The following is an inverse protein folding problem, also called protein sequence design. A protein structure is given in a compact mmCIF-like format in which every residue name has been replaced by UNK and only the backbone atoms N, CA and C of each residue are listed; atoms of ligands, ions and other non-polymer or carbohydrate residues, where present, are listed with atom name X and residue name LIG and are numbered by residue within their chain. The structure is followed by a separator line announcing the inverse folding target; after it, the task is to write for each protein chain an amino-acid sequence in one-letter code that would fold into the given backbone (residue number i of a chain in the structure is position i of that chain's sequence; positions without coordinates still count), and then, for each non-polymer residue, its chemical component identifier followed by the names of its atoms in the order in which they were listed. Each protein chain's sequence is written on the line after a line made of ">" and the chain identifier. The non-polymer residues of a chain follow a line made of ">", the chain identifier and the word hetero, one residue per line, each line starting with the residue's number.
data_IF_759107294703
#
_entry.id   IF_759107294703
#
_cell.length_a   1.000
_cell.length_b   1.000
_cell.length_c   1.000
_cell.angle_alpha   90.00
_cell.angle_beta   90.00
_cell.angle_gamma   90.00
#
_symmetry.space_group_name_H-M   'P 1'
#
loop_
_entity.id
_entity.type
_entity.pdbx_description
1 polymer ?
#
# COMPACT_ATOMS: atom_id res chain seq x y z
N UNK A 1 -3.70 0.79 -13.99
CA UNK A 1 -4.85 0.60 -13.14
C UNK A 1 -4.40 -0.71 -12.24
N UNK A 2 -4.07 0.29 -10.98
CA UNK A 2 -4.35 -0.54 -9.25
C UNK A 2 -5.88 -1.12 -8.78
N UNK A 3 -6.10 -1.72 -9.78
CA UNK A 3 -8.01 -2.06 -10.19
C UNK A 3 -8.27 -3.00 -7.98
N UNK A 4 -7.41 -3.44 -7.70
CA UNK A 4 -8.10 -4.16 -6.24
C UNK A 4 -7.93 -2.86 -5.18
N UNK A 5 -7.22 -2.12 -5.57
CA UNK A 5 -7.40 -0.88 -4.33
C UNK A 5 -8.49 -0.09 -5.09
N UNK A 6 -8.74 0.01 -6.10
CA UNK A 6 -9.96 1.31 -6.82
C UNK A 6 -11.12 0.58 -6.65
N UNK A 7 -11.09 -0.93 -6.47
CA UNK A 7 -12.20 -1.61 -6.14
C UNK A 7 -13.18 -1.37 -4.56
N UNK A 8 -12.14 -1.09 -3.21
CA UNK A 8 -12.54 -0.87 -1.98
C UNK A 8 -13.57 -0.09 -2.34
N UNK A 9 -14.22 0.17 -1.35
CA UNK A 9 -15.61 1.17 -1.33
C UNK A 9 -14.42 2.20 0.15
N UNK A 10 -13.67 1.37 0.88
CA UNK A 10 -13.38 2.07 1.78
C UNK A 10 -11.80 1.63 2.01
N UNK A 11 -10.89 2.49 2.14
CA UNK A 11 -9.48 2.42 2.21
C UNK A 11 -8.91 3.30 2.49
N UNK A 12 -7.68 2.84 3.84
CA UNK A 12 -6.75 3.57 4.89
C UNK A 12 -5.26 2.78 3.92
N UNK A 13 -4.51 4.05 3.42
CA UNK A 13 -3.03 3.62 3.27
C UNK A 13 -2.37 4.59 4.46
N UNK A 14 -1.48 3.52 4.98
CA UNK A 14 -0.67 4.05 6.02
C UNK A 14 1.22 4.05 5.33
N UNK A 15 1.57 5.25 5.14
CA UNK A 15 2.26 5.82 4.25
C UNK A 15 2.75 6.95 4.80
N UNK A 16 4.79 6.68 5.26
CA UNK A 16 5.24 7.57 5.45
C UNK A 16 6.06 8.78 4.17
N UNK A 17 5.17 8.31 3.14
CA UNK A 17 6.19 9.00 2.10
C UNK A 17 4.63 9.57 1.42
N UNK A 18 4.32 11.16 1.64
CA UNK A 18 3.80 11.77 1.30
C UNK A 18 4.04 12.14 -0.19
N UNK A 19 4.79 12.21 -0.75
CA UNK A 19 4.85 12.51 -2.28
C UNK A 19 4.37 11.23 -2.76
N UNK A 20 4.24 9.95 -2.63
CA UNK A 20 3.69 8.65 -3.29
C UNK A 20 2.21 8.55 -2.11
N UNK A 21 2.02 9.85 -1.61
CA UNK A 21 0.33 10.02 -0.99
C UNK A 21 -0.49 10.39 -1.81
N UNK A 22 0.30 11.53 -2.65
CA UNK A 22 -0.05 12.25 -3.37
C UNK A 22 -0.18 12.08 -5.08
N UNK A 23 0.82 11.16 -5.30
CA UNK A 23 0.85 10.52 -6.73
C UNK A 23 0.01 9.50 -6.50
N UNK A 24 -0.63 9.07 -5.16
CA UNK A 24 -1.41 8.00 -5.21
C UNK A 24 -2.70 8.58 -5.37
N UNK A 25 -3.18 9.29 -4.55
CA UNK A 25 -4.28 10.28 -4.19
C UNK A 25 -4.85 10.69 -5.77
N UNK A 26 -3.76 11.35 -6.58
CA UNK A 26 -4.05 11.82 -8.07
C UNK A 26 -4.11 10.81 -8.89
N UNK A 27 -4.13 9.77 -9.00
CA UNK A 27 -3.82 8.24 -10.21
C UNK A 27 -5.34 7.76 -9.62
N UNK A 28 -5.81 7.88 -8.48
CA UNK A 28 -7.11 7.05 -8.09
C UNK A 28 -7.99 8.23 -8.57
N UNK A 29 -7.62 9.25 -8.71
CA UNK A 29 -8.98 10.49 -9.16
C UNK A 29 -9.30 9.91 -10.20
N UNK A 30 -7.93 9.94 -11.39
CA UNK A 30 -8.11 10.02 -12.49
C UNK A 30 -8.68 8.69 -13.15
N UNK A 31 -9.03 7.57 -12.59
CA UNK A 31 -9.28 6.79 -12.83
C UNK A 31 -10.86 6.81 -12.19
N UNK A 32 -10.93 7.54 -11.47
CA UNK A 32 -12.42 7.44 -11.11
C UNK A 32 -13.31 8.71 -11.88
N UNK A 33 -12.49 10.02 -12.07
CA UNK A 33 -13.33 10.71 -13.07
C UNK A 33 -13.53 9.83 -14.60
N UNK A 34 -12.80 8.88 -14.92
CA UNK A 34 -13.41 8.16 -15.92
C UNK A 34 -14.57 7.85 -16.07
N UNK A 35 -15.16 7.27 -14.92
CA UNK A 35 -16.11 6.19 -14.64
C UNK A 35 -17.18 6.94 -13.72
N UNK A 36 -17.08 7.68 -13.10
CA UNK A 36 -18.07 8.36 -12.20
C UNK A 36 -18.60 9.88 -13.18
N UNK A 37 -20.05 10.53 -13.39
CA UNK A 37 -20.56 11.13 -13.84
C UNK A 37 -20.37 12.35 -12.73
N UNK A 38 -20.24 13.13 -12.97
CA UNK A 38 -20.06 15.20 -12.25
C UNK A 38 -20.37 14.99 -11.02
N UNK A 39 -20.41 13.60 -10.04
CA UNK A 39 -20.37 14.34 -8.70
C UNK A 39 -19.46 14.11 -7.60
N UNK A 40 -18.84 14.81 -7.85
CA UNK A 40 -18.04 15.72 -6.10
C UNK A 40 -16.93 14.71 -5.88
N UNK A 41 -15.53 14.99 -6.67
CA UNK A 41 -14.50 14.68 -6.12
C UNK A 41 -14.02 15.41 -4.54
N UNK A 42 -13.68 15.10 -4.00
CA UNK A 42 -13.03 16.25 -2.62
C UNK A 42 -12.01 15.50 -2.15
N UNK A 43 -10.61 16.44 -2.28
CA UNK A 43 -9.45 16.67 -1.88
C UNK A 43 -9.22 16.99 -0.57
N UNK A 44 -9.16 16.64 0.41
CA UNK A 44 -8.72 17.20 1.98
C UNK A 44 -7.35 17.25 2.15
N UNK A 45 -6.46 18.17 1.93
CA UNK A 45 -5.50 18.22 3.10
C UNK A 45 -4.87 18.98 3.57
N UNK A 46 -4.31 18.55 5.05
CA UNK A 46 -4.48 18.79 6.44
C UNK A 46 -2.78 18.73 6.38
N UNK A 47 -1.99 19.60 6.61
CA UNK A 47 -0.99 19.97 7.24
C UNK A 47 0.21 19.70 5.76
N UNK A 48 -0.09 19.84 5.02
CA UNK A 48 0.84 18.93 4.01
C UNK A 48 1.05 20.49 3.31
N UNK A 49 2.26 21.06 3.53
CA UNK A 49 2.44 21.98 2.33
C UNK A 49 3.24 21.12 1.10
N UNK A 50 2.52 21.19 -0.26
CA UNK A 50 2.88 20.63 -1.20
C UNK A 50 2.81 21.45 -2.52
N UNK A 51 3.71 22.20 -3.48
CA UNK A 51 3.64 23.38 -4.50
C UNK A 51 3.04 22.06 -5.32
N UNK A 52 3.13 20.59 -5.18
CA UNK A 52 2.53 19.72 -6.09
C UNK A 52 1.10 19.33 -5.67
N UNK A 53 0.66 19.39 -4.66
CA UNK A 53 -0.70 19.91 -4.77
C UNK A 53 -1.91 20.98 -5.20
N UNK A 54 -0.59 21.90 -4.82
CA UNK A 54 -1.52 23.57 -5.63
C UNK A 54 -1.25 22.91 -7.21
N UNK A 55 -0.42 22.22 -8.13
CA UNK A 55 -0.46 21.52 -9.35
C UNK A 55 -1.37 20.67 -9.61
N UNK A 56 -2.07 20.17 -8.64
CA UNK A 56 -2.81 19.28 -8.86
C UNK A 56 -4.70 20.16 -8.66
N UNK A 57 -4.80 20.93 -7.99
CA UNK A 57 -5.81 22.10 -7.78
C UNK A 57 -5.71 22.83 -9.40
N UNK A 58 -4.83 23.05 -9.82
CA UNK A 58 -4.82 23.77 -11.47
C UNK A 58 -5.21 22.67 -12.19
N UNK A 59 -5.10 21.09 -12.02
CA UNK A 59 -5.04 20.72 -13.35
C UNK A 59 -6.71 19.99 -13.40
N UNK A 60 -7.47 19.95 -12.28
CA UNK A 60 -8.63 19.38 -11.91
C UNK A 60 -9.50 20.42 -11.61
N UNK A 61 -9.99 20.83 -12.19
CA UNK A 61 -10.98 22.53 -11.78
C UNK A 61 -12.46 21.97 -11.32
N UNK A 62 -12.57 21.13 -11.26
CA UNK A 62 -14.09 20.26 -10.64
C UNK A 62 -13.91 19.49 -9.34
N UNK A 63 -12.33 19.44 -8.73
CA UNK A 63 -12.08 18.82 -7.68
C UNK A 63 -12.15 19.89 -6.23
N UNK A 64 -13.15 19.97 -5.31
CA UNK A 64 -13.12 21.02 -4.57
C UNK A 64 -11.86 20.26 -3.47
N UNK A 65 -10.98 21.27 -3.49
CA UNK A 65 -9.71 21.53 -2.28
C UNK A 65 -10.28 22.04 -0.87
N UNK A 66 -9.73 21.02 0.25
CA UNK A 66 -10.21 21.76 1.93
C UNK A 66 -9.12 21.57 2.38
N UNK A 67 -8.26 23.06 3.05
CA UNK A 67 -7.27 22.74 4.07
C UNK A 67 -7.53 23.03 5.36
N UNK A 68 -9.10 22.14 5.56
CA UNK A 68 -9.51 21.89 6.87
C UNK A 68 -9.97 20.12 7.17
N UNK A 69 -10.22 19.84 8.46
CA UNK A 69 -10.56 18.54 8.56
C UNK A 69 -12.43 18.77 8.76
N UNK A 70 -12.77 19.57 8.28
CA UNK A 70 -14.47 19.87 8.42
C UNK A 70 -15.48 18.33 7.64
N UNK A 71 -16.96 17.83 8.33
CA UNK A 71 -17.03 17.22 8.03
C UNK A 71 -17.46 17.63 7.06
N UNK A 72 -17.61 17.24 5.89
CA UNK A 72 -18.20 17.11 4.12
C UNK A 72 -19.32 16.18 3.97
N UNK A 73 -20.68 17.07 4.17
CA UNK A 73 -21.42 16.35 3.15
C UNK A 73 -21.75 16.61 2.17
N UNK A 74 -22.11 15.65 1.25
CA UNK A 74 -22.80 15.59 -0.40
C UNK A 74 -21.69 15.59 -1.35
N UNK A 75 -20.95 14.14 -1.31
CA UNK A 75 -19.74 13.72 -2.44
C UNK A 75 -19.81 12.47 -2.04
N UNK A 76 -20.18 11.69 -3.49
CA UNK A 76 -19.65 10.41 -4.21
C UNK A 76 -18.28 9.32 -3.85
N UNK A 77 -17.27 10.50 -3.94
CA UNK A 77 -15.98 9.81 -3.76
C UNK A 77 -15.17 11.27 -2.73
N UNK A 78 -14.63 10.24 -2.08
CA UNK A 78 -13.63 11.22 -1.03
C UNK A 78 -12.25 10.73 -1.55
N UNK A 79 -11.39 11.23 -1.74
CA UNK A 79 -9.76 10.98 -1.77
C UNK A 79 -9.22 12.69 -0.40
N UNK A 80 -8.41 11.56 0.33
CA UNK A 80 -7.81 12.17 1.44
C UNK A 80 -6.60 12.35 1.94
N UNK A 81 -5.78 13.27 1.96
CA UNK A 81 -4.39 12.90 1.93
C UNK A 81 -4.49 13.76 2.90
N UNK A 82 -3.40 12.95 4.39
CA UNK A 82 -3.07 14.19 5.69
C UNK A 82 -1.65 13.65 6.13
N UNK A 83 -1.23 14.61 6.38
CA UNK A 83 -0.15 14.37 7.08
C UNK A 83 -0.32 14.45 8.78
N UNK A 84 0.17 13.86 9.46
CA UNK A 84 -0.48 13.49 10.92
C UNK A 84 -1.80 13.65 11.64
N UNK A 85 -2.20 12.55 11.35
CA UNK A 85 -4.03 12.97 12.33
C UNK A 85 -3.83 11.94 13.36
N UNK A 86 -4.60 11.96 14.17
CA UNK A 86 -5.15 11.18 15.07
C UNK A 86 -6.22 10.23 14.80
N UNK A 87 -6.37 8.85 14.80
CA UNK A 87 -7.33 7.94 14.47
C UNK A 87 -8.75 7.85 14.61
N UNK A 88 -8.68 8.49 15.69
CA UNK A 88 -10.40 9.26 16.75
C UNK A 88 -11.19 10.07 15.27
N UNK A 89 -10.07 11.05 15.23
CA UNK A 89 -10.54 12.12 14.42
C UNK A 89 -11.50 11.82 13.10
N UNK A 90 -10.59 10.99 12.33
CA UNK A 90 -10.75 10.37 10.84
C UNK A 90 -12.05 9.31 11.10
N UNK A 91 -12.67 8.73 12.38
CA UNK A 91 -14.04 8.43 12.01
C UNK A 91 -15.33 9.11 11.91
N UNK A 92 -14.87 10.32 12.90
CA UNK A 92 -16.39 11.27 12.59
C UNK A 92 -16.38 12.08 11.28
N UNK A 93 -15.55 11.89 10.76
CA UNK A 93 -15.83 12.93 9.32
C UNK A 93 -16.64 12.55 8.44
N UNK A 94 -16.08 10.98 7.87
CA UNK A 94 -16.75 10.55 6.54
C UNK A 94 -18.16 9.58 6.35
N UNK A 95 -18.88 9.89 6.97
CA UNK A 95 -20.01 8.80 7.26
C UNK A 95 -20.61 8.45 6.08
N UNK A 96 -21.29 9.40 5.02
CA UNK A 96 -21.85 9.43 3.70
C UNK A 96 -21.24 9.40 2.82
N UNK A 97 -20.04 8.83 2.70
CA UNK A 97 -19.01 8.32 1.12
C UNK A 97 -19.31 7.17 0.56
N UNK A 98 -19.73 7.17 -0.63
CA UNK A 98 -19.61 5.91 -1.28
C UNK A 98 -18.47 4.90 -1.56
N UNK A 99 -17.57 5.50 -2.27
CA UNK A 99 -15.86 5.67 -1.84
C UNK A 99 -15.30 6.35 -0.78
N UNK A 100 -14.54 6.28 -0.49
CA UNK A 100 -13.73 6.65 0.36
C UNK A 100 -12.12 6.34 0.68
N UNK A 101 -11.88 6.93 0.30
CA UNK A 101 -9.46 6.67 0.59
C UNK A 101 -8.94 8.00 1.16
N UNK A 102 -8.41 7.36 2.31
CA UNK A 102 -7.47 8.44 3.14
C UNK A 102 -6.49 7.74 3.47
N UNK A 103 -5.03 8.66 2.76
CA UNK A 103 -3.92 8.26 2.84
C UNK A 103 -3.08 8.99 3.63
N UNK A 104 -2.39 8.45 4.88
CA UNK A 104 -2.27 9.38 6.07
C UNK A 104 -0.37 8.57 6.38
N UNK A 105 0.07 9.95 6.53
CA UNK A 105 1.65 10.21 6.58
C UNK A 105 2.18 9.40 7.90
N UNK A 106 1.45 9.84 8.59
CA UNK A 106 1.20 8.74 10.17
C UNK A 106 0.06 8.75 10.86
N UNK A 107 -0.09 7.27 11.22
CA UNK A 107 -1.70 7.02 12.21
C UNK A 107 -0.50 6.17 13.57
N UNK A 108 -1.32 7.01 15.02
CA UNK A 108 -0.65 6.88 16.21
C UNK A 108 -1.39 5.45 16.80
N UNK A 109 -2.66 4.90 15.94
CA UNK A 109 -2.80 3.79 16.42
C UNK A 109 -3.98 3.45 14.94
N UNK A 110 -3.26 2.72 14.45
CA UNK A 110 -3.87 1.70 13.41
C UNK A 110 -5.11 0.96 14.06
N UNK A 111 -4.96 0.21 14.74
CA UNK A 111 -5.73 -0.92 15.63
C UNK A 111 -7.10 0.14 16.13
N UNK A 112 -6.98 1.28 16.30
CA UNK A 112 -8.59 2.19 16.36
C UNK A 112 -8.99 2.56 14.99
N UNK A 113 -8.24 2.30 14.19
CA UNK A 113 -9.04 2.39 12.97
C UNK A 113 -10.16 1.20 12.12
N UNK A 114 -9.73 -0.05 12.81
CA UNK A 114 -10.38 -0.85 12.50
C UNK A 114 -11.84 -0.89 12.76
N UNK A 115 -12.33 -0.71 11.56
CA UNK A 115 -14.17 -0.97 11.25
C UNK A 115 -14.48 -1.73 10.47
N UNK A 116 -15.55 -2.31 10.39
CA UNK A 116 -16.35 -3.46 9.64
C UNK A 116 -16.15 -2.65 8.49
N UNK A 117 -15.61 -3.55 7.27
CA UNK A 117 -15.62 -2.93 5.58
C UNK A 117 -14.40 -2.08 5.22
N UNK A 118 -13.81 -1.42 6.30
CA UNK A 118 -12.67 -1.03 5.84
C UNK A 118 -11.40 -1.74 5.49
N UNK A 119 -10.86 -1.87 4.08
CA UNK A 119 -9.51 -2.33 3.81
C UNK A 119 -8.34 -1.17 4.46
N UNK A 120 -7.05 -1.83 5.11
CA UNK A 120 -6.36 -1.23 5.47
C UNK A 120 -4.87 -1.53 4.88
N UNK A 121 -4.10 -0.61 4.79
CA UNK A 121 -3.05 -0.65 3.97
C UNK A 121 -1.89 -0.22 4.72
N UNK A 122 -0.50 -0.75 4.65
CA UNK A 122 0.94 -0.22 5.16
C UNK A 122 1.60 -0.13 4.05
N UNK A 123 2.14 0.91 3.57
CA UNK A 123 3.06 0.86 2.40
C UNK A 123 4.62 0.95 3.02
N UNK A 124 5.03 0.34 2.28
CA UNK A 124 6.71 0.25 2.28
C UNK A 124 7.43 0.46 1.04
N UNK A 125 8.25 0.78 0.79
CA UNK A 125 9.46 1.59 -0.01
C UNK A 125 10.34 -0.49 -0.57
N UNK A 126 10.13 -1.01 -1.44
CA UNK A 126 11.05 -1.95 -1.74
C UNK A 126 12.06 -1.26 -2.49
N UNK A 127 12.27 -0.41 -3.43
CA UNK A 127 13.31 -0.24 -4.00
C UNK A 127 13.05 1.38 -4.75
N UNK A 128 13.97 2.09 -5.78
CA UNK A 128 13.75 3.65 -5.70
C UNK A 128 12.00 3.80 -6.26
N UNK A 129 11.52 2.98 -6.91
CA UNK A 129 10.50 3.42 -7.42
C UNK A 129 9.20 2.29 -6.95
N UNK A 130 9.58 1.15 -6.55
CA UNK A 130 8.22 0.23 -6.58
C UNK A 130 7.72 0.61 -4.75
N UNK A 131 6.95 0.05 -4.40
CA UNK A 131 6.13 0.21 -3.56
C UNK A 131 5.39 -1.22 -2.90
N UNK A 132 5.31 -1.25 -2.24
CA UNK A 132 4.34 -2.84 -1.43
C UNK A 132 3.41 -1.75 -0.39
N UNK A 133 1.89 -2.45 -1.12
CA UNK A 133 0.75 -2.30 0.01
C UNK A 133 0.41 -3.48 0.96
N UNK A 134 0.75 -3.86 1.81
CA UNK A 134 0.15 -4.58 2.82
C UNK A 134 -0.88 -4.72 2.97
N UNK A 135 -1.78 -5.43 2.88
CA UNK A 135 -3.41 -5.16 4.11
C UNK A 135 -2.88 -6.44 5.20
N UNK A 136 -3.17 -5.16 6.39
CA UNK A 136 -3.23 -5.62 7.60
C UNK A 136 -3.89 -6.58 8.22
N UNK A 137 -5.26 -6.77 7.35
CA UNK A 137 -5.55 -7.99 7.69
C UNK A 137 -6.87 -8.86 6.61
N UNK A 138 -6.28 -8.62 6.09
CA UNK A 138 -6.27 -9.51 4.85
C UNK A 138 -5.05 -9.71 4.09
N UNK A 139 -4.87 -11.42 3.77
CA UNK A 139 -3.43 -11.88 3.36
C UNK A 139 -2.91 -11.43 2.07
N UNK A 140 -2.94 -9.68 1.93
CA UNK A 140 -2.99 -9.48 0.26
C UNK A 140 -1.85 -8.17 0.29
N UNK A 141 -1.48 -8.70 -0.90
CA UNK A 141 0.11 -7.36 -1.20
C UNK A 141 -0.25 -6.98 -2.51
N UNK A 142 -0.40 -5.76 -2.85
CA UNK A 142 0.02 -5.41 -3.96
C UNK A 142 1.47 -4.35 -4.20
N UNK A 143 1.74 -4.40 -5.54
CA UNK A 143 3.38 -3.87 -5.73
C UNK A 143 2.58 -2.82 -6.84
N UNK A 144 3.16 -1.83 -6.47
CA UNK A 144 3.09 0.16 -7.37
C UNK A 144 4.32 0.16 -7.45
N UNK A 145 4.46 0.45 -8.85
CA UNK A 145 5.78 0.89 -9.77
C UNK A 145 5.27 2.21 -9.99
N UNK A 146 6.82 3.33 -9.41
CA UNK A 146 6.13 4.66 -10.03
C UNK A 146 7.02 5.13 -11.41
N UNK A 147 6.61 5.38 -12.33
CA UNK A 147 6.99 6.31 -12.90
C UNK A 147 6.77 7.59 -13.98
N UNK A 148 7.31 8.23 -13.45
CA UNK A 148 6.81 9.83 -13.44
C UNK A 148 6.01 10.53 -12.63
N UNK A 149 4.44 10.61 -13.34
CA UNK A 149 3.56 10.77 -12.25
C UNK A 149 2.48 9.60 -12.11
N UNK A 150 2.80 8.62 -13.03
CA UNK A 150 1.69 7.83 -13.41
C UNK A 150 2.02 6.29 -12.43
N UNK A 151 1.09 5.64 -11.76
CA UNK A 151 1.30 4.56 -11.04
C UNK A 151 0.64 3.19 -12.19
N UNK A 152 1.57 2.50 -11.75
CA UNK A 152 1.51 1.13 -12.05
C UNK A 152 1.21 -0.18 -11.56
N UNK A 153 0.50 -1.12 -11.07
CA UNK A 153 0.11 -2.27 -10.46
C UNK A 153 1.07 -3.27 -11.46
N UNK A 154 1.87 -3.71 -10.44
CA UNK A 154 3.40 -4.75 -11.04
C UNK A 154 2.94 -6.35 -10.28
N UNK A 155 3.26 -7.18 -11.17
CA UNK A 155 3.28 -8.54 -10.75
C UNK A 155 4.69 -8.69 -9.75
N UNK A 156 3.94 -9.63 -8.78
CA UNK A 156 5.19 -10.77 -7.72
C UNK A 156 6.63 -11.07 -8.48
N UNK A 157 7.46 -10.68 -8.36
CA UNK A 157 8.45 -11.13 -9.65
C UNK A 157 8.97 -12.77 -9.11
N UNK A 158 9.27 -13.29 -9.86
CA UNK A 158 9.34 -14.55 -9.78
C UNK A 158 10.31 -15.41 -8.88
N UNK A 159 11.49 -14.45 -8.45
CA UNK A 159 12.60 -14.57 -7.89
C UNK A 159 12.13 -14.74 -6.10
N UNK A 160 10.76 -13.79 -6.13
CA UNK A 160 10.32 -13.86 -4.70
C UNK A 160 9.29 -14.91 -4.55
N UNK A 161 8.89 -14.88 -5.80
CA UNK A 161 7.98 -16.42 -5.54
C UNK A 161 8.67 -17.68 -5.35
N UNK A 162 9.55 -17.73 -5.69
CA UNK A 162 10.87 -18.64 -5.97
C UNK A 162 11.10 -19.38 -4.73
N UNK A 163 11.47 -18.10 -3.60
CA UNK A 163 11.81 -17.98 -1.97
C UNK A 163 10.86 -18.25 -1.32
N UNK A 164 9.92 -17.96 -1.68
CA UNK A 164 8.41 -18.11 -1.09
C UNK A 164 8.22 -19.39 -0.85
N UNK A 165 7.75 -19.91 -1.99
CA UNK A 165 7.71 -21.77 -2.00
C UNK A 165 8.41 -22.37 -0.99
N UNK A 166 10.13 -22.27 -1.70
CA UNK A 166 11.27 -22.75 -0.72
C UNK A 166 10.86 -22.81 0.52
N UNK A 167 10.36 -21.21 1.24
CA UNK A 167 10.10 -21.57 2.79
C UNK A 167 9.12 -22.05 3.35
N UNK A 168 7.92 -21.55 2.25
CA UNK A 168 6.65 -22.41 2.57
C UNK A 168 6.94 -24.46 2.52
N UNK A 169 7.79 -24.60 1.97
CA UNK A 169 7.73 -25.75 1.74
C UNK A 169 9.03 -26.75 2.95
N UNK A 170 9.73 -25.93 3.13
CA UNK A 170 10.80 -26.18 4.33
C UNK A 170 10.00 -25.52 6.05
N UNK A 171 9.23 -24.54 5.83
CA UNK A 171 8.45 -24.72 7.27
C UNK A 171 6.92 -25.82 7.43
N UNK A 172 6.65 -26.46 6.46
CA UNK A 172 5.81 -27.06 6.46
C UNK A 172 6.37 -28.40 6.66
N UNK A 173 7.46 -28.84 6.25
CA UNK A 173 7.96 -30.03 6.95
C UNK A 173 9.27 -29.86 7.98
N UNK A 174 9.88 -28.97 8.70
CA UNK A 174 10.65 -28.67 9.55
C UNK A 174 10.45 -27.89 10.47
N UNK A 175 9.37 -26.82 10.30
CA UNK A 175 8.73 -25.75 11.15
C UNK A 175 9.14 -24.34 11.04
N UNK A 176 10.66 -24.42 10.89
CA UNK A 176 10.87 -23.20 10.83
C UNK A 176 12.46 -23.20 9.77
N UNK A 177 12.59 -21.97 9.55
CA UNK A 177 14.30 -22.11 8.40
C UNK A 177 14.80 -20.85 8.83
N UNK A 178 16.07 -20.71 8.83
CA UNK A 178 16.91 -19.76 8.97
C UNK A 178 17.33 -18.97 7.68
N UNK A 179 17.31 -17.55 7.07
CA UNK A 179 17.40 -17.22 6.25
C UNK A 179 18.98 -18.00 5.23
N UNK A 180 19.92 -17.87 6.76
CA UNK A 180 21.40 -18.61 6.30
C UNK A 180 21.79 -20.12 5.97
N UNK A 181 20.87 -20.88 6.41
CA UNK A 181 20.52 -22.32 5.74
C UNK A 181 19.77 -22.12 4.61
N UNK A 182 18.64 -21.51 4.42
CA UNK A 182 17.80 -21.27 2.83
C UNK A 182 18.86 -20.86 2.10
N UNK A 183 19.96 -20.05 2.21
CA UNK A 183 20.59 -19.10 1.08
C UNK A 183 21.80 -20.25 1.14
N UNK A 184 21.94 -21.18 2.04
CA UNK A 184 23.11 -22.34 1.86
C UNK A 184 22.43 -23.66 1.34
N UNK A 185 21.48 -23.96 1.27
CA UNK A 185 20.68 -24.80 0.29
C UNK A 185 20.63 -24.49 -1.09
N UNK A 186 20.10 -23.47 -0.93
CA UNK A 186 19.63 -22.95 -2.56
C UNK A 186 20.84 -22.88 -3.61
N UNK A 187 22.26 -21.97 -2.73
CA UNK A 187 23.17 -22.03 -3.50
C UNK A 187 23.99 -23.82 -3.82
N UNK A 188 24.05 -24.58 -2.76
CA UNK A 188 25.14 -25.74 -2.53
C UNK A 188 24.36 -27.04 -3.17
N UNK A 189 23.03 -27.14 -2.95
CA UNK A 189 21.90 -28.16 -3.81
C UNK A 189 21.23 -27.56 -4.64
N UNK A 190 20.90 -26.71 -4.75
CA UNK A 190 19.82 -26.03 -5.92
C UNK A 190 20.77 -25.67 -6.99
N UNK A 191 21.91 -24.87 -6.94
CA UNK A 191 23.04 -24.54 -7.55
C UNK A 191 22.85 -23.38 -7.87
N UNK A 192 21.76 -22.51 -7.20
CA UNK A 192 21.61 -21.26 -7.57
C UNK A 192 22.50 -19.80 -7.19
N UNK A 193 23.01 -18.99 -8.34
CA UNK A 193 23.68 -18.27 -7.37
C UNK A 193 23.32 -17.22 -6.09
N UNK A 194 24.90 -17.34 -5.46
CA UNK A 194 24.65 -16.79 -4.27
C UNK A 194 23.95 -14.96 -3.87
N UNK A 195 24.59 -14.29 -5.23
CA UNK A 195 24.28 -13.05 -4.94
C UNK A 195 22.40 -12.96 -5.34
N UNK A 196 22.19 -13.16 -6.50
CA UNK A 196 20.46 -13.66 -6.77
C UNK A 196 19.82 -14.08 -5.70
N UNK A 197 20.05 -15.01 -4.92
CA UNK A 197 19.32 -15.63 -3.91
C UNK A 197 19.35 -14.76 -2.44
N UNK A 198 20.25 -14.21 -2.31
CA UNK A 198 20.26 -13.64 -0.90
C UNK A 198 19.67 -12.12 -1.63
N UNK A 199 19.25 -11.14 -3.01
CA UNK A 199 18.97 -10.35 -3.31
C UNK A 199 17.43 -10.81 -2.96
N UNK A 200 17.30 -12.04 -3.43
CA UNK A 200 15.59 -12.39 -3.46
C UNK A 200 15.23 -12.28 -2.05
N UNK A 201 15.94 -12.95 -1.33
CA UNK A 201 15.08 -13.08 0.03
C UNK A 201 14.85 -11.89 0.51
N UNK A 202 15.78 -10.65 0.48
CA UNK A 202 15.89 -9.28 0.48
C UNK A 202 14.23 -8.54 0.46
N UNK A 203 14.37 -8.89 -0.43
CA UNK A 203 13.01 -8.53 -1.64
C UNK A 203 11.89 -9.20 -1.14
N UNK A 204 11.64 -10.10 -1.16
CA UNK A 204 10.66 -11.10 -0.32
C UNK A 204 10.41 -10.51 1.06
N UNK A 205 11.44 -9.99 2.30
CA UNK A 205 11.26 -9.46 3.30
C UNK A 205 10.73 -8.09 2.97
N UNK A 206 11.33 -7.13 1.85
CA UNK A 206 11.09 -5.68 1.76
C UNK A 206 9.54 -5.90 1.14
N UNK A 207 9.15 -6.50 0.42
CA UNK A 207 7.44 -6.73 0.05
C UNK A 207 7.01 -6.99 1.05
N UNK A 208 7.10 -7.84 1.94
CA UNK A 208 6.77 -7.88 3.35
C UNK A 208 5.69 -9.18 2.71
N UNK A 209 6.53 -9.99 2.10
CA UNK A 209 5.38 -11.48 1.81
C UNK A 209 6.10 -12.58 3.14
N UNK A 210 7.54 -12.20 2.95
CA UNK A 210 7.87 -13.50 4.47
C UNK A 210 8.16 -12.34 5.27
N UNK A 211 8.06 -12.61 6.57
CA UNK A 211 8.52 -12.12 7.41
C UNK A 211 10.22 -12.81 8.01
N UNK A 212 10.64 -11.93 8.89
CA UNK A 212 12.07 -12.03 9.59
C UNK A 212 12.46 -11.74 10.85
N UNK A 213 12.60 -12.53 11.72
CA UNK A 213 12.77 -12.30 13.31
C UNK A 213 14.07 -13.40 13.93
N UNK A 214 14.72 -12.69 14.86
CA UNK A 214 16.08 -13.34 15.23
C UNK A 214 16.48 -14.52 14.03
N UNK A 215 16.71 -14.22 12.68
CA UNK A 215 17.54 -14.58 11.99
C UNK A 215 16.53 -15.92 10.90
N UNK A 216 15.50 -16.27 11.65
CA UNK A 216 14.46 -17.20 10.66
C UNK A 216 13.27 -15.92 9.70
N UNK A 217 13.02 -17.06 8.72
CA UNK A 217 12.06 -16.54 7.82
C UNK A 217 10.96 -17.48 8.23
N UNK A 218 9.60 -16.75 7.90
CA UNK A 218 8.09 -17.45 7.50
C UNK A 218 7.47 -16.65 7.02
N UNK A 219 6.25 -17.49 6.13
CA UNK A 219 5.39 -16.58 5.56
C UNK A 219 4.78 -15.79 6.17
N UNK A 220 4.31 -14.83 5.64
CA UNK A 220 3.67 -13.68 6.18
C UNK A 220 2.19 -13.35 5.60
N UNK A 221 1.95 -13.44 4.08
CA UNK A 221 0.76 -14.08 3.57
C UNK A 221 0.79 -15.07 2.82
N UNK A 222 -0.72 -15.51 2.88
CA UNK A 222 -0.57 -16.33 1.70
C UNK A 222 -0.77 -15.93 0.57
N UNK A 223 0.01 -16.60 -0.65
CA UNK A 223 0.68 -16.44 -1.91
C UNK A 223 -0.22 -17.51 -2.39
N UNK A 224 -1.71 -17.23 -3.09
CA UNK A 224 -1.93 -18.58 -4.38
C UNK A 224 -1.28 -18.56 -5.61
N UNK A 225 0.09 -19.10 -5.76
CA UNK A 225 0.77 -18.93 -6.42
C UNK A 225 1.20 -20.25 -7.36
#
# INVERSE_FOLDING_TARGET
>A
MFTNLINRNRAILVSPYINFNILLGLNIINELVGSIAEKGIVICSYKVSSELVKEIIDEYKDVVFLNSFTCLNNSNVYVIILSNIEADSLLRCFVNADKLFVLVEKVWSLNKLRNAGWSIYRVKRVDQATYSLLNIYEDEVVLLNIKGYAIYQSQIPEDVILIYREVVNHVREFGSIKASDLLRYMVKVLGYDKEFILNAIRRSIAIGILGYQSGYLFPKILINA
#
